data_IF_013781277341
#
_entry.id   IF_013781277341
#
_cell.length_a   1.000
_cell.length_b   1.000
_cell.length_c   1.000
_cell.angle_alpha   90.00
_cell.angle_beta   90.00
_cell.angle_gamma   90.00
#
_symmetry.space_group_name_H-M   'P 1'
#
loop_
_entity.id
_entity.type
_entity.pdbx_description
1 polymer ?
#
# COMPACT_ATOMS: atom_id res chain seq x y z
N UNK A 1 2.83 6.53 4.02
CA UNK A 1 2.45 5.59 3.18
C UNK A 1 2.58 5.69 1.93
N UNK A 2 2.56 4.62 0.99
CA UNK A 2 2.45 4.66 -0.43
C UNK A 2 1.21 3.91 -0.70
N UNK A 3 0.07 4.50 -1.63
CA UNK A 3 -0.99 4.01 -2.23
C UNK A 3 -1.04 3.90 -3.48
N UNK A 4 -1.31 2.86 -4.09
CA UNK A 4 -1.59 2.37 -5.36
C UNK A 4 -2.84 2.16 -5.57
N UNK A 5 -3.69 3.39 -6.65
CA UNK A 5 -5.02 3.65 -6.57
C UNK A 5 -5.84 3.01 -7.74
N UNK A 6 -6.55 1.94 -8.28
CA UNK A 6 -6.96 1.51 -9.34
C UNK A 6 -8.55 1.98 -9.54
N UNK A 7 -8.33 2.41 -10.77
CA UNK A 7 -10.19 2.91 -11.29
C UNK A 7 -10.39 1.27 -12.32
N UNK A 8 -11.01 0.42 -11.92
CA UNK A 8 -10.98 -1.08 -12.35
C UNK A 8 -13.01 -1.04 -13.12
N UNK A 9 -12.70 -1.48 -14.45
CA UNK A 9 -14.10 -2.02 -15.17
C UNK A 9 -13.57 -3.32 -15.57
N UNK A 10 -14.09 -4.04 -14.94
CA UNK A 10 -13.87 -5.89 -15.37
C UNK A 10 -12.45 -5.78 -14.54
N UNK A 11 -11.86 -6.43 -15.11
CA UNK A 11 -10.34 -6.73 -15.13
C UNK A 11 -9.16 -6.09 -15.56
N UNK A 12 -9.73 -4.98 -16.66
CA UNK A 12 -9.07 -3.79 -16.70
C UNK A 12 -9.08 -2.37 -16.03
N UNK A 13 -7.87 -2.47 -16.02
CA UNK A 13 -7.26 -1.07 -15.25
C UNK A 13 -7.67 0.10 -15.75
N UNK A 14 -8.65 0.79 -15.99
CA UNK A 14 -8.92 2.51 -16.81
C UNK A 14 -8.07 3.53 -16.61
N UNK A 15 -7.29 3.75 -14.98
CA UNK A 15 -6.56 4.74 -14.84
C UNK A 15 -6.20 4.20 -13.55
N UNK A 16 -5.15 4.89 -12.96
CA UNK A 16 -4.77 4.24 -11.70
C UNK A 16 -3.66 5.85 -11.43
N UNK A 17 -3.29 5.57 -9.86
CA UNK A 17 -3.06 7.19 -9.38
C UNK A 17 -2.10 6.39 -8.25
N UNK A 18 -0.43 7.09 -8.40
CA UNK A 18 0.72 6.27 -7.22
C UNK A 18 0.50 7.38 -5.61
N UNK A 19 0.09 7.65 -4.95
CA UNK A 19 -0.47 8.09 -3.97
C UNK A 19 0.87 8.05 -3.00
N UNK A 20 1.69 9.35 -2.38
CA UNK A 20 2.71 9.42 -1.13
C UNK A 20 2.29 10.24 -0.38
N UNK A 21 2.21 9.85 0.88
CA UNK A 21 1.89 10.99 2.37
C UNK A 21 1.93 10.67 3.15
N UNK A 22 2.38 11.45 4.27
CA UNK A 22 2.23 10.93 5.69
C UNK A 22 1.00 10.79 6.06
N UNK A 23 0.21 9.39 6.59
CA UNK A 23 -1.05 9.37 7.10
C UNK A 23 -0.54 7.87 8.50
N UNK A 24 -1.25 8.93 9.29
CA UNK A 24 -1.35 8.02 10.97
C UNK A 24 -2.03 6.45 10.10
N UNK A 25 -1.67 5.31 10.91
CA UNK A 25 -2.91 4.56 10.84
C UNK A 25 -3.47 3.96 11.48
N UNK A 26 -4.66 4.88 11.62
CA UNK A 26 -6.11 5.48 12.31
C UNK A 26 -6.88 5.46 11.07
N UNK A 27 -8.14 4.83 11.24
CA UNK A 27 -9.53 5.71 10.86
C UNK A 27 -9.63 6.76 9.57
N UNK A 28 -9.55 7.73 10.50
CA UNK A 28 -9.35 8.86 10.48
C UNK A 28 -7.99 9.44 9.23
N UNK A 29 -6.96 8.95 9.67
CA UNK A 29 -5.61 9.31 8.86
C UNK A 29 -6.01 7.84 7.29
N UNK A 30 -6.72 6.99 7.22
CA UNK A 30 -6.99 6.37 6.06
C UNK A 30 -8.54 7.22 5.11
N UNK A 31 -9.27 7.81 5.90
CA UNK A 31 -9.80 8.70 5.29
C UNK A 31 -9.57 9.77 4.63
N UNK A 32 -8.67 10.41 5.25
CA UNK A 32 -7.69 11.67 4.25
C UNK A 32 -7.23 10.89 3.47
N UNK A 33 -6.54 9.92 3.50
CA UNK A 33 -5.63 8.87 2.72
C UNK A 33 -6.55 8.58 1.23
N UNK A 34 -7.72 8.24 1.58
CA UNK A 34 -9.09 7.99 0.44
C UNK A 34 -9.21 9.21 -0.15
N UNK A 35 -9.35 10.31 0.66
CA UNK A 35 -10.01 11.36 -0.21
C UNK A 35 -9.42 11.84 -1.03
N UNK A 36 -7.61 12.28 -0.68
CA UNK A 36 -6.75 12.50 -1.61
C UNK A 36 -6.57 11.65 -2.62
N UNK A 37 -6.57 10.43 -2.64
CA UNK A 37 -5.67 9.49 -3.85
C UNK A 37 -7.37 9.55 -4.80
N UNK A 38 -8.89 9.48 -4.16
CA UNK A 38 -10.18 9.69 -5.06
C UNK A 38 -10.23 11.23 -5.84
N UNK A 39 -9.65 12.01 -5.13
CA UNK A 39 -9.69 13.13 -5.78
C UNK A 39 -8.50 13.50 -6.98
N UNK A 40 -7.32 12.22 -7.19
CA UNK A 40 -6.61 12.71 -7.88
C UNK A 40 -6.04 11.50 -8.84
N UNK A 41 -7.25 10.40 -8.59
CA UNK A 41 -8.12 9.57 -9.37
C UNK A 41 -9.15 10.32 -9.82
N UNK A 42 -9.65 11.41 -9.73
CA UNK A 42 -10.92 11.84 -10.22
C UNK A 42 -12.19 11.00 -9.88
N UNK A 43 -12.32 10.44 -9.47
CA UNK A 43 -13.43 10.06 -8.75
C UNK A 43 -13.94 10.25 -7.53
N UNK A 44 -15.22 10.40 -7.24
CA UNK A 44 -16.03 10.62 -5.84
C UNK A 44 -15.48 9.80 -4.82
N UNK A 45 -15.67 10.47 -3.41
CA UNK A 45 -14.97 9.76 -2.27
C UNK A 45 -16.23 8.88 -1.99
N UNK A 46 -15.69 7.74 -1.62
CA UNK A 46 -16.98 6.19 -1.21
C UNK A 46 -16.88 6.66 -0.32
N UNK A 47 -17.98 6.29 0.48
CA UNK A 47 -18.43 6.31 2.20
C UNK A 47 -18.03 5.45 2.75
N UNK A 48 -16.92 5.30 3.90
CA UNK A 48 -16.14 5.03 4.05
C UNK A 48 -16.51 3.71 5.78
N UNK A 49 -16.55 3.11 5.93
CA UNK A 49 -16.89 2.07 6.86
C UNK A 49 -16.04 1.69 7.82
N UNK A 50 -16.02 1.37 9.07
CA UNK A 50 -14.51 0.78 9.92
C UNK A 50 -14.20 -0.36 9.25
N UNK A 51 -15.31 -1.18 8.70
CA UNK A 51 -14.67 -2.82 8.33
C UNK A 51 -13.71 -2.33 6.99
N UNK A 52 -13.91 -1.22 6.11
CA UNK A 52 -12.95 -1.12 5.18
C UNK A 52 -11.46 -0.62 5.67
N UNK A 53 -11.39 0.24 6.53
CA UNK A 53 -10.07 0.83 7.07
C UNK A 53 -9.35 -1.10 7.69
N UNK A 54 -10.23 -1.77 8.70
CA UNK A 54 -9.70 -2.90 8.83
C UNK A 54 -9.03 -4.23 7.92
N UNK A 55 -10.01 -4.19 6.81
CA UNK A 55 -9.76 -4.62 5.04
C UNK A 55 -8.19 -4.13 5.30
N UNK A 56 -8.03 -2.78 4.94
CA UNK A 56 -7.14 -2.35 4.26
C UNK A 56 -5.49 -2.13 5.57
N UNK A 57 -5.70 -2.25 6.20
CA UNK A 57 -4.70 -2.34 7.62
C UNK A 57 -4.22 -4.27 7.79
N UNK A 58 -5.36 -5.14 7.76
CA UNK A 58 -5.24 -6.25 7.19
C UNK A 58 -4.53 -6.94 6.25
N UNK A 59 -4.97 -7.03 5.21
CA UNK A 59 -4.68 -7.12 3.86
C UNK A 59 -3.91 -6.27 2.77
N UNK A 60 -3.30 -4.93 3.68
CA UNK A 60 -2.84 -4.16 2.34
C UNK A 60 -3.75 -3.58 1.17
N UNK A 61 -5.16 -4.16 1.46
CA UNK A 61 -5.88 -4.09 0.46
C UNK A 61 -6.81 -3.77 0.34
N UNK A 62 -7.92 -2.42 -0.26
CA UNK A 62 -9.48 -2.27 -0.44
C UNK A 62 -10.02 -2.22 -1.23
N UNK A 63 -11.32 -2.63 -1.88
CA UNK A 63 -12.02 -3.08 -3.06
C UNK A 63 -13.58 -1.73 -2.54
N UNK A 64 -13.46 -0.52 -3.70
CA UNK A 64 -15.02 -0.26 -3.27
C UNK A 64 -16.15 -0.52 -4.39
N UNK A 65 -17.12 -1.36 -4.12
CA UNK A 65 -18.32 -1.24 -4.92
C UNK A 65 -18.94 -0.09 -5.51
N UNK A 66 -19.38 -0.09 -7.02
CA UNK A 66 -20.31 1.22 -7.27
C UNK A 66 -21.30 1.82 -5.59
N UNK A 67 -21.72 0.72 -4.82
CA UNK A 67 -22.56 0.87 -4.24
C UNK A 67 -22.09 1.78 -2.98
N UNK A 68 -20.71 1.65 -2.90
CA UNK A 68 -20.27 2.21 -1.99
C UNK A 68 -19.91 3.84 -2.31
N UNK A 69 -20.34 4.07 -3.64
CA UNK A 69 -20.21 5.96 -4.03
C UNK A 69 -22.41 6.14 -3.86
N UNK A 70 -21.80 7.79 -3.57
CA UNK A 70 -23.48 8.40 -3.08
C UNK A 70 -23.89 8.55 -4.75
N UNK A 71 -22.84 9.15 -5.67
CA UNK A 71 -22.95 9.58 -7.34
C UNK A 71 -22.89 8.00 -7.83
N UNK A 72 -23.48 8.33 -9.28
CA UNK A 72 -23.59 6.67 -10.09
C UNK A 72 -22.28 6.87 -10.58
N UNK A 73 -21.45 5.73 -10.70
CA UNK A 73 -19.99 5.72 -11.19
C UNK A 73 -20.32 4.67 -12.31
N UNK A 74 -19.67 5.31 -13.71
CA UNK A 74 -19.26 4.40 -14.54
C UNK A 74 -18.14 3.48 -14.63
N UNK A 75 -17.24 3.02 -13.39
CA UNK A 75 -16.87 1.95 -12.97
C UNK A 75 -17.38 0.75 -12.52
N UNK A 76 -16.31 -0.51 -12.89
CA UNK A 76 -17.13 -1.62 -11.74
C UNK A 76 -16.35 -1.62 -9.96
N UNK A 77 -15.21 -1.06 -9.93
CA UNK A 77 -14.78 -1.05 -8.52
C UNK A 77 -13.31 0.38 -8.61
N UNK A 78 -13.10 0.60 -7.76
CA UNK A 78 -11.66 1.42 -6.86
C UNK A 78 -11.31 0.23 -6.14
N UNK A 79 -9.88 0.53 -6.48
CA UNK A 79 -9.25 -0.49 -5.45
C UNK A 79 -8.47 0.18 -5.25
N UNK A 80 -7.64 0.26 -3.33
CA UNK A 80 -6.68 1.05 -2.96
C UNK A 80 -5.42 -0.66 -2.46
N UNK A 81 -4.17 -0.24 -2.68
CA UNK A 81 -3.17 -1.38 -2.27
C UNK A 81 -1.99 -0.66 -1.68
N UNK A 82 -1.77 -0.98 -0.56
CA UNK A 82 -0.94 -0.59 0.09
C UNK A 82 0.42 -0.87 -0.75
N UNK A 83 1.46 -0.15 -1.39
CA UNK A 83 2.98 -0.72 -1.97
C UNK A 83 3.69 -1.08 -0.98
N UNK A 84 4.28 -1.96 -1.01
CA UNK A 84 5.24 -2.15 0.05
C UNK A 84 6.81 -2.15 -1.06
N UNK A 85 7.53 -1.23 0.07
CA UNK A 85 8.93 -0.83 -0.95
C UNK A 85 10.06 -2.26 -0.77
N UNK A 86 10.43 -2.79 -1.70
CA UNK A 86 11.22 -3.39 -1.85
C UNK A 86 12.28 -3.33 -1.22
N UNK A 87 12.84 -3.45 -0.11
CA UNK A 87 14.07 -3.36 0.41
C UNK A 87 15.03 -3.63 -0.85
N UNK A 88 16.15 -2.92 -1.51
CA UNK A 88 17.16 -3.37 -2.48
C UNK A 88 17.87 -4.79 -1.09
N UNK A 89 18.23 -5.20 -1.87
CA UNK A 89 19.11 -6.61 -1.88
C UNK A 89 20.39 -5.82 -1.97
N UNK A 90 20.85 -5.61 -0.73
CA UNK A 90 22.33 -4.89 -0.83
C UNK A 90 22.90 -3.98 0.45
N UNK A 91 22.17 -5.51 1.63
CA UNK A 91 23.16 -5.46 2.58
C UNK A 91 23.75 -6.76 3.46
N UNK A 92 24.70 -7.45 2.18
CA UNK A 92 25.40 -8.39 2.49
C UNK A 92 25.98 -8.35 4.40
N UNK A 93 25.20 -8.89 5.39
CA UNK A 93 26.04 -8.82 6.99
C UNK A 93 27.78 -8.77 6.26
N UNK A 94 28.07 -7.48 6.98
CA UNK A 94 29.76 -7.34 6.71
C UNK A 94 30.43 -8.73 7.31
N UNK A 95 31.21 -9.31 6.45
CA UNK A 95 32.16 -10.25 7.03
C UNK A 95 32.31 -10.91 8.60
N UNK A 96 32.58 -12.39 8.11
CA UNK A 96 32.82 -13.59 8.79
C UNK A 96 34.29 -13.16 9.71
N UNK A 97 34.30 -12.75 11.21
CA UNK A 97 34.87 -12.83 12.05
C UNK A 97 35.99 -14.24 11.60
N UNK A 98 36.98 -14.07 10.64
CA UNK A 98 37.99 -15.71 11.11
C UNK A 98 38.70 -15.19 12.18
N UNK A 99 38.63 -15.99 12.90
CA UNK A 99 39.46 -16.35 14.42
C UNK A 99 40.11 -16.93 14.29
N UNK A 100 40.82 -17.73 13.76
CA UNK A 100 41.66 -19.00 13.69
C UNK A 100 43.09 -18.94 13.46
N UNK A 101 43.64 -17.62 14.02
CA UNK A 101 45.21 -17.89 14.23
C UNK A 101 45.66 -18.38 15.14
N UNK A 102 45.50 -20.17 15.66
CA UNK A 102 46.37 -20.12 16.36
C UNK A 102 46.45 -21.41 16.61
N UNK A 103 47.31 -21.98 15.34
CA UNK A 103 48.07 -23.31 15.45
C UNK A 103 49.23 -23.16 14.23
N UNK A 104 50.52 -22.80 15.64
CA UNK A 104 51.83 -23.00 15.02
C UNK A 104 52.87 -22.52 16.10
N UNK A 105 53.64 -23.13 16.69
CA UNK A 105 54.63 -24.25 16.60
C UNK A 105 54.95 -24.50 17.78
N UNK A 106 54.97 -25.79 17.96
CA UNK A 106 55.38 -26.63 19.26
C UNK A 106 57.24 -26.51 18.57
N UNK A 107 58.13 -25.75 19.14
CA UNK A 107 59.81 -26.51 19.81
C UNK A 107 60.74 -25.42 20.23
#
# INVERSE_FOLDING_TARGET
MKIWAKVMRGDKILRDVLYEGEHKPTFAGFREAVQNVAYRADVSTPVLLPAHFERFDRFNRVKFAPSDFIEDVTFTSFVLERVKEDKPAGQTPAARTDVHAARRRQR
#
